data_IF_073652606460
#
_entry.id   IF_073652606460
#
_cell.length_a   1.000
_cell.length_b   1.000
_cell.length_c   1.000
_cell.angle_alpha   90.00
_cell.angle_beta   90.00
_cell.angle_gamma   90.00
#
_symmetry.space_group_name_H-M   'P 1'
#
loop_
_entity.id
_entity.type
_entity.pdbx_description
1 polymer ?
#
# COMPACT_ATOMS: atom_id res chain seq x y z
N UNK A 1 -7.59 -41.67 -37.85
CA UNK A 1 -7.85 -41.23 -36.60
C UNK A 1 -8.94 -40.78 -37.28
N UNK A 2 -10.21 -40.85 -36.27
CA UNK A 2 -11.16 -40.39 -36.51
C UNK A 2 -10.99 -39.87 -35.17
N UNK A 3 -10.74 -38.10 -35.83
CA UNK A 3 -10.45 -36.70 -35.20
C UNK A 3 -12.22 -35.90 -34.27
N UNK A 4 -13.03 -37.06 -34.78
CA UNK A 4 -14.48 -36.51 -34.44
C UNK A 4 -15.31 -37.54 -33.67
N UNK A 5 -14.78 -38.28 -32.96
CA UNK A 5 -15.27 -39.14 -32.12
C UNK A 5 -14.87 -38.60 -30.72
N UNK A 6 -15.73 -39.09 -30.07
CA UNK A 6 -15.85 -38.51 -28.25
C UNK A 6 -15.21 -38.60 -27.54
N UNK A 7 -14.44 -39.53 -28.19
CA UNK A 7 -13.19 -40.60 -27.28
C UNK A 7 -11.87 -39.53 -27.55
N UNK A 8 -11.75 -39.65 -28.87
CA UNK A 8 -10.35 -38.61 -29.20
C UNK A 8 -10.94 -37.33 -28.69
N UNK A 9 -11.77 -36.33 -28.63
CA UNK A 9 -11.78 -35.53 -28.10
C UNK A 9 -11.54 -35.23 -26.48
N UNK A 10 -12.38 -36.17 -25.57
CA UNK A 10 -11.74 -36.31 -24.26
C UNK A 10 -10.57 -36.95 -24.09
N UNK A 11 -10.13 -37.94 -25.04
CA UNK A 11 -8.72 -38.11 -24.71
C UNK A 11 -7.42 -36.55 -25.17
N UNK A 12 -7.92 -36.39 -26.18
CA UNK A 12 -7.10 -35.10 -26.70
C UNK A 12 -7.06 -34.34 -25.91
N UNK A 13 -8.18 -33.58 -25.24
CA UNK A 13 -8.52 -32.25 -24.23
C UNK A 13 -7.69 -32.74 -22.78
N UNK A 14 -7.72 -34.18 -22.39
CA UNK A 14 -7.25 -34.73 -20.93
C UNK A 14 -5.45 -34.00 -21.05
N UNK A 15 -4.97 -34.81 -22.52
CA UNK A 15 -3.89 -34.78 -22.39
C UNK A 15 -3.36 -32.91 -22.37
N UNK A 16 -4.16 -32.27 -23.24
CA UNK A 16 -3.97 -31.37 -23.37
C UNK A 16 -3.83 -30.57 -22.48
N UNK A 17 -5.01 -30.40 -21.19
CA UNK A 17 -5.21 -30.08 -19.88
C UNK A 17 -3.88 -30.24 -19.48
N UNK A 18 -3.40 -31.46 -19.24
CA UNK A 18 -2.52 -32.35 -18.25
C UNK A 18 -1.25 -31.18 -18.92
N UNK A 19 -0.69 -31.21 -19.85
CA UNK A 19 0.86 -30.16 -20.19
C UNK A 19 0.42 -28.92 -20.01
N UNK A 20 -0.63 -28.11 -20.54
CA UNK A 20 -0.83 -27.66 -19.88
C UNK A 20 -0.59 -26.42 -18.47
N UNK A 21 -1.46 -27.59 -17.72
CA UNK A 21 -1.07 -27.44 -16.75
C UNK A 21 0.19 -27.57 -15.88
N UNK A 22 0.75 -28.70 -16.31
CA UNK A 22 2.00 -28.76 -16.52
C UNK A 22 3.44 -27.96 -15.94
N UNK A 23 2.86 -27.42 -17.28
CA UNK A 23 3.99 -26.27 -18.40
C UNK A 23 3.58 -24.63 -17.26
N UNK A 24 2.36 -24.88 -16.90
CA UNK A 24 2.01 -23.64 -16.28
C UNK A 24 2.57 -23.47 -14.61
N UNK A 25 2.66 -24.79 -14.33
CA UNK A 25 3.17 -24.75 -12.94
C UNK A 25 4.99 -24.78 -12.19
N UNK A 26 5.01 -25.22 -13.69
CA UNK A 26 6.84 -25.48 -13.76
C UNK A 26 7.36 -23.95 -14.13
N UNK A 27 6.75 -23.28 -14.57
CA UNK A 27 6.89 -22.46 -15.34
C UNK A 27 6.75 -20.79 -13.69
N UNK A 28 5.55 -21.65 -13.24
CA UNK A 28 5.41 -20.51 -11.85
C UNK A 28 6.31 -20.94 -11.26
N UNK A 29 6.37 -22.00 -10.87
CA UNK A 29 7.40 -22.83 -9.48
C UNK A 29 8.99 -21.90 -9.94
N UNK A 30 9.50 -22.17 -11.25
CA UNK A 30 10.86 -21.47 -11.31
C UNK A 30 10.84 -20.30 -11.62
N UNK A 31 10.09 -19.70 -11.48
CA UNK A 31 10.32 -17.90 -11.42
C UNK A 31 9.52 -17.35 -10.18
N UNK A 32 9.48 -18.51 -9.17
CA UNK A 32 8.76 -17.58 -8.03
C UNK A 32 9.79 -16.86 -7.34
N UNK A 33 10.73 -17.47 -7.18
CA UNK A 33 12.07 -16.70 -6.08
C UNK A 33 12.07 -14.83 -7.00
N UNK A 34 12.20 -15.35 -8.37
CA UNK A 34 12.39 -13.90 -9.02
C UNK A 34 10.91 -13.02 -8.70
N UNK A 35 10.04 -13.24 -9.04
CA UNK A 35 8.56 -12.63 -9.05
C UNK A 35 8.54 -12.39 -7.28
N UNK A 36 8.78 -12.72 -6.57
CA UNK A 36 8.75 -12.65 -4.94
C UNK A 36 9.60 -11.65 -4.63
N UNK A 37 11.20 -11.27 -4.88
CA UNK A 37 12.07 -10.46 -5.19
C UNK A 37 11.20 -9.18 -5.65
N UNK A 38 11.09 -9.23 -6.88
CA UNK A 38 10.55 -8.01 -7.93
C UNK A 38 9.31 -6.97 -7.17
N UNK A 39 8.29 -8.61 -6.32
CA UNK A 39 7.03 -7.47 -5.24
C UNK A 39 8.27 -6.63 -4.09
N UNK A 40 9.03 -7.39 -3.94
CA UNK A 40 9.67 -6.72 -2.39
C UNK A 40 9.97 -5.59 -3.50
N UNK A 41 11.11 -5.76 -4.25
CA UNK A 41 12.11 -3.93 -4.60
C UNK A 41 10.78 -3.40 -5.19
N UNK A 42 9.60 -3.59 -5.54
CA UNK A 42 8.17 -2.25 -6.30
C UNK A 42 7.91 -2.33 -4.86
N UNK A 43 7.14 -3.05 -3.39
CA UNK A 43 7.32 -2.58 -2.31
C UNK A 43 8.00 -1.71 -1.81
N UNK A 44 9.49 -1.75 -1.64
CA UNK A 44 10.55 -0.45 -1.35
C UNK A 44 10.58 0.28 -1.99
N UNK A 45 10.29 0.71 -3.26
CA UNK A 45 10.48 1.86 -4.51
C UNK A 45 8.48 2.50 -3.61
N UNK A 46 7.33 1.72 -3.28
CA UNK A 46 6.62 2.48 -2.89
C UNK A 46 6.48 3.31 -2.01
N UNK A 47 7.22 2.60 -0.64
CA UNK A 47 7.74 3.24 0.33
C UNK A 47 8.51 4.47 0.29
N UNK A 48 9.46 4.36 -0.81
CA UNK A 48 10.45 5.12 -1.37
C UNK A 48 9.97 6.31 -1.75
N UNK A 49 8.71 6.40 -2.36
CA UNK A 49 7.37 7.15 -3.38
C UNK A 49 7.40 7.85 -2.14
N UNK A 50 6.46 7.49 -1.13
CA UNK A 50 5.54 8.15 0.08
C UNK A 50 6.34 9.23 0.49
N UNK A 51 8.47 8.59 0.59
CA UNK A 51 9.39 9.90 1.15
C UNK A 51 9.55 10.64 0.25
N UNK A 52 8.80 10.88 -0.85
CA UNK A 52 9.06 11.61 -2.07
C UNK A 52 10.63 11.45 -2.72
N UNK A 53 10.55 9.89 -2.60
CA UNK A 53 12.24 9.36 -3.30
C UNK A 53 11.87 8.67 -4.61
N UNK A 54 12.23 9.52 -5.56
CA UNK A 54 11.41 9.26 -7.16
C UNK A 54 12.84 8.45 -7.67
N UNK A 55 12.43 7.76 -9.24
CA UNK A 55 13.26 7.54 -9.78
C UNK A 55 14.10 6.31 -9.21
N UNK A 56 14.06 5.78 -8.72
CA UNK A 56 15.16 4.58 -7.99
C UNK A 56 15.22 3.87 -8.98
N UNK A 57 16.50 3.60 -9.38
CA UNK A 57 17.30 2.64 -10.03
C UNK A 57 17.59 1.36 -9.49
N UNK A 58 18.36 1.36 -8.09
CA UNK A 58 18.57 0.49 -7.12
C UNK A 58 17.43 0.77 -5.82
N UNK A 59 16.45 -0.06 -6.33
CA UNK A 59 15.24 -0.15 -4.73
C UNK A 59 16.09 0.11 -3.50
N UNK A 60 17.47 -1.15 -3.37
CA UNK A 60 17.47 -2.19 -2.51
C UNK A 60 18.77 -1.10 -1.90
N UNK A 61 19.65 -0.40 -2.46
CA UNK A 61 20.70 0.83 -1.92
C UNK A 61 19.65 1.76 -1.92
N UNK A 62 18.65 2.37 -2.27
CA UNK A 62 18.41 3.72 -1.76
C UNK A 62 17.26 3.22 -0.61
N UNK A 63 16.53 2.48 -0.26
CA UNK A 63 15.55 2.04 0.71
C UNK A 63 16.41 2.07 2.18
N UNK A 64 17.89 1.12 1.98
CA UNK A 64 18.53 0.81 3.28
C UNK A 64 19.23 2.26 3.73
N UNK A 65 19.42 3.18 2.65
CA UNK A 65 19.74 4.23 3.20
C UNK A 65 18.71 5.35 3.79
N UNK A 66 17.82 5.57 3.10
CA UNK A 66 16.42 6.61 4.11
C UNK A 66 15.81 5.25 5.32
N UNK A 67 15.47 4.51 4.90
CA UNK A 67 15.28 3.87 5.71
C UNK A 67 15.53 2.83 7.10
N UNK A 68 15.67 3.07 8.57
CA UNK A 68 16.48 2.89 9.03
C UNK A 68 15.71 1.84 9.92
N UNK A 69 14.74 1.22 9.68
CA UNK A 69 13.97 0.16 10.50
C UNK A 69 12.49 -0.28 10.26
N UNK A 70 12.11 -1.42 9.91
CA UNK A 70 10.74 -1.80 10.14
C UNK A 70 10.23 -2.18 11.70
N UNK A 71 9.17 -1.81 11.97
CA UNK A 71 9.25 -2.01 13.59
C UNK A 71 7.68 -2.47 13.67
N UNK A 72 7.44 -2.71 14.48
CA UNK A 72 6.23 -3.37 14.81
C UNK A 72 5.31 -2.98 16.12
N UNK A 73 4.18 -1.90 16.25
CA UNK A 73 3.43 -1.51 16.62
C UNK A 73 2.61 -2.09 17.78
N UNK A 74 3.16 -2.03 18.94
CA UNK A 74 2.38 -2.67 19.94
C UNK A 74 1.23 -2.13 20.20
N UNK A 75 0.01 -2.94 21.54
CA UNK A 75 -1.22 -2.34 21.61
C UNK A 75 -1.14 -1.00 22.10
N UNK A 76 -0.25 -0.87 23.31
CA UNK A 76 -0.26 0.47 23.38
C UNK A 76 0.38 1.80 23.28
N UNK A 77 0.67 1.34 21.64
CA UNK A 77 1.60 2.56 21.10
C UNK A 77 3.30 2.45 20.81
N UNK A 78 4.07 1.61 21.48
CA UNK A 78 5.29 1.31 21.84
C UNK A 78 5.74 0.61 20.48
N UNK A 79 7.12 0.67 19.86
CA UNK A 79 7.24 0.12 18.70
C UNK A 79 8.44 -1.19 19.28
N UNK A 80 8.64 -1.94 18.47
CA UNK A 80 9.40 -3.00 18.70
C UNK A 80 10.11 -3.56 17.05
N UNK A 81 11.30 -4.18 16.75
CA UNK A 81 11.93 -3.89 16.22
C UNK A 81 11.56 -5.63 15.26
N UNK A 82 11.11 -5.25 13.95
CA UNK A 82 10.46 -6.71 13.44
C UNK A 82 11.48 -7.49 12.80
N UNK A 83 12.28 -8.29 13.54
CA UNK A 83 13.13 -9.55 12.66
C UNK A 83 12.28 -10.41 12.30
N UNK A 84 11.67 -10.37 11.74
CA UNK A 84 11.36 -11.55 10.71
C UNK A 84 11.54 -10.66 9.54
N UNK A 85 11.27 -11.68 8.27
CA UNK A 85 11.51 -11.14 6.91
C UNK A 85 10.39 -10.28 6.35
N UNK A 86 11.32 -9.34 5.46
CA UNK A 86 10.27 -8.34 4.83
C UNK A 86 8.79 -8.63 4.00
N UNK A 87 7.95 -8.22 4.93
CA UNK A 87 6.63 -8.31 4.43
C UNK A 87 6.01 -7.47 2.73
N UNK A 88 5.52 -8.15 2.24
CA UNK A 88 4.83 -7.39 1.43
C UNK A 88 3.31 -7.26 0.97
N UNK A 89 2.61 -8.20 1.84
CA UNK A 89 1.08 -8.06 2.41
C UNK A 89 0.85 -7.45 3.42
N UNK A 90 0.84 -6.35 3.72
CA UNK A 90 0.24 -5.09 4.72
C UNK A 90 -1.32 -5.78 5.70
N UNK A 91 -1.87 -6.20 4.77
CA UNK A 91 -3.43 -6.63 4.27
C UNK A 91 -3.33 -7.34 5.55
N UNK A 92 -2.35 -8.65 5.38
CA UNK A 92 -2.33 -9.60 5.58
C UNK A 92 -1.58 -9.81 7.26
N UNK A 93 -1.21 -9.02 6.93
CA UNK A 93 0.06 -8.67 8.18
C UNK A 93 -1.29 -8.62 9.25
N UNK A 94 -2.18 -7.37 8.85
CA UNK A 94 -2.75 -6.60 10.85
C UNK A 94 -4.04 -7.59 10.48
N UNK A 95 -4.39 -8.23 9.53
CA UNK A 95 -5.56 -9.23 9.30
C UNK A 95 -5.55 -10.55 10.39
N UNK A 96 -4.36 -11.42 9.84
CA UNK A 96 -4.28 -12.80 9.94
C UNK A 96 -3.14 -12.60 11.30
N UNK A 97 -2.19 -12.28 11.06
CA UNK A 97 -0.89 -11.53 12.58
C UNK A 97 -0.93 -10.75 13.10
N UNK A 98 -2.05 -9.97 13.11
CA UNK A 98 -1.98 -8.91 14.40
C UNK A 98 -1.02 -8.07 14.20
N UNK A 99 -0.13 -7.63 13.16
CA UNK A 99 0.97 -7.14 13.33
C UNK A 99 1.04 -6.03 12.10
N UNK A 100 1.06 -5.08 13.27
CA UNK A 100 1.32 -3.53 12.31
C UNK A 100 2.28 -2.66 12.31
N UNK A 101 3.14 -2.74 11.23
CA UNK A 101 3.73 -2.25 10.78
C UNK A 101 4.21 -0.80 10.24
N UNK A 102 5.53 -0.10 11.36
CA UNK A 102 5.87 1.38 10.73
C UNK A 102 7.02 1.40 10.40
N UNK A 103 7.48 1.97 9.26
CA UNK A 103 8.90 2.13 9.20
C UNK A 103 9.14 3.51 9.76
N UNK A 104 10.47 3.72 10.21
CA UNK A 104 11.34 4.77 10.13
C UNK A 104 12.12 4.79 9.39
N UNK A 105 12.07 6.18 9.01
CA UNK A 105 12.95 6.71 7.92
C UNK A 105 13.61 8.16 8.07
N UNK A 106 14.92 8.39 7.85
CA UNK A 106 15.75 9.54 8.20
C UNK A 106 15.54 10.03 6.56
N UNK A 107 14.99 11.35 6.56
CA UNK A 107 15.10 12.39 5.35
C UNK A 107 15.66 13.82 5.79
N UNK A 108 16.79 14.15 5.28
CA UNK A 108 17.25 14.97 5.39
C UNK A 108 17.67 15.15 6.77
N UNK A 109 18.25 14.41 7.21
CA UNK A 109 18.10 14.67 9.07
C UNK A 109 17.00 14.52 9.96
N UNK A 110 15.86 14.26 9.17
CA UNK A 110 14.35 14.62 9.93
C UNK A 110 14.06 12.80 9.99
N UNK A 111 13.16 13.06 11.42
CA UNK A 111 13.04 11.51 11.21
C UNK A 111 11.04 11.05 10.86
N UNK A 112 10.99 10.27 9.49
CA UNK A 112 9.72 10.13 9.14
C UNK A 112 9.32 9.09 9.60
N UNK A 113 7.75 8.86 9.70
CA UNK A 113 7.20 7.50 10.15
C UNK A 113 6.30 6.95 8.69
N UNK A 114 6.26 5.46 8.10
CA UNK A 114 5.70 5.52 7.31
C UNK A 114 4.60 4.57 7.16
N UNK A 115 3.44 4.49 7.27
CA UNK A 115 2.46 3.04 7.40
C UNK A 115 2.20 2.36 6.43
N UNK A 116 2.00 1.75 5.97
CA UNK A 116 1.24 0.72 5.13
C UNK A 116 -0.39 0.91 5.45
N UNK A 117 -1.34 1.05 4.35
CA UNK A 117 -2.65 1.66 3.93
C UNK A 117 -3.57 0.65 3.25
N UNK A 118 -4.34 -0.04 3.42
CA UNK A 118 -5.16 -1.06 2.30
C UNK A 118 -6.53 -0.93 2.57
N UNK A 119 -7.12 -1.41 1.29
CA UNK A 119 -8.29 -1.17 1.03
C UNK A 119 -9.42 -1.70 -0.20
N UNK A 120 -10.66 -1.65 0.13
CA UNK A 120 -11.54 -2.15 -1.51
C UNK A 120 -11.70 -0.76 -2.04
N UNK A 121 -11.37 -0.70 -3.17
CA UNK A 121 -11.98 0.50 -4.44
C UNK A 121 -13.11 -0.24 -4.57
N UNK A 122 -13.39 0.26 -6.23
CA UNK A 122 -14.38 -0.39 -6.87
C UNK A 122 -14.42 -1.54 -7.84
N UNK A 123 -13.25 -1.86 -8.32
CA UNK A 123 -12.90 -3.45 -9.00
C UNK A 123 -11.91 -3.77 -8.28
N UNK A 124 -11.10 -3.60 -7.31
CA UNK A 124 -9.94 -4.42 -6.30
C UNK A 124 -9.35 -3.61 -5.81
N UNK A 125 -8.53 -4.41 -5.03
CA UNK A 125 -7.67 -3.67 -4.10
C UNK A 125 -7.07 -2.30 -4.14
N UNK A 126 -7.55 -1.66 -3.58
CA UNK A 126 -6.50 -0.34 -3.41
C UNK A 126 -5.41 -0.32 -2.33
N UNK A 127 -4.14 0.25 -2.21
CA UNK A 127 -2.97 0.13 -0.97
C UNK A 127 -2.34 1.63 -1.36
N UNK A 128 -1.48 1.79 0.18
CA UNK A 128 -0.57 2.75 -0.13
C UNK A 128 0.12 3.06 0.95
N UNK A 129 1.28 3.91 1.22
CA UNK A 129 2.13 4.17 2.02
C UNK A 129 1.70 5.38 2.24
N UNK A 130 1.51 6.07 4.18
CA UNK A 130 1.36 7.18 4.15
C UNK A 130 2.84 8.06 4.97
N UNK A 131 3.22 8.49 4.58
CA UNK A 131 4.53 8.87 5.34
C UNK A 131 3.88 10.33 6.69
N UNK A 132 4.53 10.31 7.27
CA UNK A 132 4.13 11.75 8.87
C UNK A 132 5.88 12.17 8.98
N UNK A 133 5.99 13.63 9.66
CA UNK A 133 6.82 13.70 9.84
C UNK A 133 7.22 13.80 11.41
N UNK A 134 8.21 13.85 12.27
CA UNK A 134 8.97 13.43 13.17
C UNK A 134 7.33 13.84 14.72
N UNK A 135 6.06 14.82 13.69
CA UNK A 135 5.51 15.00 14.98
C UNK A 135 3.96 14.10 14.58
N UNK A 136 4.21 13.19 13.64
CA UNK A 136 3.58 11.89 13.80
C UNK A 136 2.15 12.34 12.97
N UNK A 137 1.87 13.33 12.75
CA UNK A 137 0.97 14.18 12.13
C UNK A 137 0.72 14.79 11.30
N UNK A 138 1.79 15.48 10.86
CA UNK A 138 2.03 16.02 9.40
C UNK A 138 2.40 15.20 8.41
N UNK A 139 1.17 15.07 7.54
CA UNK A 139 1.58 14.15 6.07
C UNK A 139 3.04 14.65 5.28
N UNK A 140 3.83 14.19 5.01
CA UNK A 140 5.29 14.29 4.33
C UNK A 140 5.08 14.36 3.12
N UNK A 141 4.18 12.98 2.33
CA UNK A 141 4.16 12.46 1.35
C UNK A 141 3.11 10.91 1.49
N UNK A 142 2.47 10.58 0.32
CA UNK A 142 2.10 9.48 0.46
C UNK A 142 2.36 8.93 -0.75
N UNK A 143 1.74 7.79 -0.85
CA UNK A 143 2.22 6.93 -2.09
C UNK A 143 0.70 5.74 -2.53
N UNK A 144 0.00 6.13 -3.20
CA UNK A 144 -1.31 4.91 -3.53
C UNK A 144 -1.29 4.27 -5.05
N UNK A 145 -1.63 3.10 -4.80
CA UNK A 145 -2.04 2.22 -5.95
C UNK A 145 -2.91 1.37 -5.72
N UNK A 146 -3.23 0.58 -7.08
CA UNK A 146 -4.46 0.28 -6.84
C UNK A 146 -4.26 -1.29 -8.30
N UNK A 147 -5.26 -2.29 -8.26
CA UNK A 147 -5.08 -3.81 -8.44
C UNK A 147 -5.69 -3.56 -9.63
N UNK A 148 -6.97 -2.79 -10.16
CA UNK A 148 -7.36 -3.25 -11.49
C UNK A 148 -8.70 -1.68 -11.54
N UNK A 149 -8.04 -0.64 -11.03
CA UNK A 149 -9.22 0.94 -10.98
C UNK A 149 -8.61 1.07 -12.47
N UNK A 150 -10.05 1.63 -12.78
CA UNK A 150 -10.37 2.56 -14.25
C UNK A 150 -9.46 3.61 -14.87
N UNK A 151 -8.55 3.71 -15.75
CA UNK A 151 -7.53 4.54 -16.08
C UNK A 151 -8.55 5.84 -16.71
N UNK A 152 -8.38 6.85 -15.86
CA UNK A 152 -8.74 8.35 -16.50
C UNK A 152 -9.75 8.44 -15.49
N UNK A 153 -10.13 7.33 -14.25
CA UNK A 153 -11.35 7.20 -13.27
C UNK A 153 -10.77 7.06 -11.76
N UNK A 154 -10.95 5.88 -11.57
CA UNK A 154 -10.73 5.33 -10.25
C UNK A 154 -8.94 5.27 -10.40
N UNK A 155 -8.03 4.99 -11.23
CA UNK A 155 -6.64 4.97 -11.38
C UNK A 155 -5.60 5.92 -11.19
N UNK A 156 -6.40 7.05 -11.04
CA UNK A 156 -6.12 8.61 -10.95
C UNK A 156 -5.61 8.61 -9.53
N UNK A 157 -5.90 8.06 -8.57
CA UNK A 157 -5.24 7.86 -7.04
C UNK A 157 -3.97 6.88 -7.42
N UNK A 158 -3.47 6.80 -8.48
CA UNK A 158 -2.15 6.48 -8.59
C UNK A 158 -0.71 8.08 -9.33
N UNK A 159 -1.74 8.95 -9.27
CA UNK A 159 -1.51 9.47 -10.33
C UNK A 159 -0.76 10.77 -8.96
N UNK A 160 0.35 11.58 -9.31
CA UNK A 160 1.29 12.92 -9.06
C UNK A 160 -0.13 13.90 -8.00
N UNK A 161 -0.99 14.04 -9.35
CA UNK A 161 -1.49 15.42 -9.03
C UNK A 161 -2.38 15.03 -7.79
N UNK A 162 -2.85 13.68 -7.80
CA UNK A 162 -3.78 13.70 -6.19
C UNK A 162 -2.89 13.27 -5.40
N UNK A 163 -2.12 12.46 -5.34
CA UNK A 163 -1.08 12.22 -4.22
C UNK A 163 -1.15 13.62 -3.98
N UNK A 164 -0.06 14.21 -4.48
CA UNK A 164 0.46 16.16 -3.95
C UNK A 164 -0.85 16.36 -2.91
N UNK A 165 -2.22 16.49 -3.30
CA UNK A 165 -2.63 16.86 -2.56
C UNK A 165 -2.63 16.74 -0.76
N UNK A 166 -2.37 15.84 -0.79
CA UNK A 166 -1.74 15.54 0.94
C UNK A 166 -0.76 16.17 1.26
N UNK A 167 0.37 16.82 0.34
CA UNK A 167 1.41 17.37 1.55
C UNK A 167 0.79 18.11 2.34
N UNK A 168 1.75 18.00 3.74
CA UNK A 168 1.61 19.05 4.74
C UNK A 168 -0.21 18.79 5.20
N UNK A 169 -0.80 17.80 5.18
CA UNK A 169 -2.44 17.68 6.02
C UNK A 169 -2.02 16.93 6.89
N UNK A 170 -2.96 17.26 8.04
CA UNK A 170 -3.09 16.78 9.49
C UNK A 170 -3.96 15.65 8.93
N UNK A 171 -3.55 14.17 10.42
CA UNK A 171 -4.48 13.21 10.58
C UNK A 171 -5.15 13.28 11.62
N UNK A 172 -4.83 13.94 12.62
CA UNK A 172 -5.86 13.98 14.20
C UNK A 172 -6.69 15.28 13.66
N UNK A 173 -7.79 15.46 14.22
CA UNK A 173 -8.58 16.41 14.29
C UNK A 173 -9.31 16.55 15.76
N UNK A 174 -8.42 16.95 16.84
CA UNK A 174 -8.96 16.26 18.55
C UNK A 174 -8.65 15.28 18.64
N UNK A 175 -8.03 14.39 17.81
CA UNK A 175 -7.23 13.17 18.65
C UNK A 175 -8.33 12.22 17.50
N UNK A 176 -8.63 12.45 16.70
CA UNK A 176 -9.71 11.80 16.42
C UNK A 176 -9.12 11.64 14.20
N UNK A 177 -8.96 10.74 14.07
CA UNK A 177 -8.09 10.51 12.80
C UNK A 177 -9.32 11.41 11.53
N UNK A 178 -8.51 12.21 10.60
CA UNK A 178 -9.33 13.50 9.77
C UNK A 178 -8.78 13.08 8.64
N UNK A 179 -7.70 13.05 8.49
CA UNK A 179 -7.38 12.74 7.12
C UNK A 179 -8.20 11.53 6.59
N UNK A 180 -8.69 12.73 5.19
CA UNK A 180 -9.85 11.81 4.38
C UNK A 180 -9.83 12.80 2.79
N UNK A 181 -10.62 11.76 2.58
CA UNK A 181 -10.66 12.10 1.05
C UNK A 181 -12.73 12.37 0.44
N UNK A 182 -12.84 13.44 0.24
CA UNK A 182 -14.48 13.79 -0.05
C UNK A 182 -14.55 13.93 -1.31
N UNK A 183 -16.16 14.55 -1.61
CA UNK A 183 -16.13 14.25 -3.19
C UNK A 183 -15.59 15.98 -4.30
N UNK A 184 -15.27 15.57 -5.14
CA UNK A 184 -14.65 16.70 -5.78
C UNK A 184 -15.29 18.12 -5.85
N UNK A 185 -14.93 18.78 -5.07
CA UNK A 185 -15.51 20.26 -4.98
C UNK A 185 -16.12 20.36 -3.62
N UNK A 186 -15.97 19.63 -2.56
CA UNK A 186 -16.36 19.42 -1.18
C UNK A 186 -16.01 19.58 0.25
N UNK A 187 -14.30 20.00 -0.06
CA UNK A 187 -13.36 19.62 0.93
C UNK A 187 -14.24 21.48 1.66
N UNK A 188 -14.31 20.64 3.09
CA UNK A 188 -14.71 21.80 4.02
C UNK A 188 -13.73 21.98 5.25
N UNK A 189 -12.94 20.88 5.36
CA UNK A 189 -11.84 20.88 6.27
C UNK A 189 -10.29 20.90 5.87
N UNK A 190 -10.03 21.76 5.29
CA UNK A 190 -8.18 22.10 4.04
C UNK A 190 -7.63 21.43 4.61
N UNK A 191 -7.10 21.81 6.08
CA UNK A 191 -5.95 20.84 6.60
C UNK A 191 -6.04 19.33 6.84
N UNK A 192 -6.96 18.82 6.60
CA UNK A 192 -7.16 17.01 6.71
C UNK A 192 -7.88 16.50 5.35
N UNK A 193 -8.88 17.30 4.98
CA UNK A 193 -9.15 17.18 3.89
C UNK A 193 -8.71 16.87 2.11
N UNK A 194 -8.90 15.82 1.07
CA UNK A 194 -8.42 16.48 0.07
C UNK A 194 -9.64 16.32 -1.30
N UNK A 195 -9.71 16.83 -2.00
CA UNK A 195 -10.46 16.42 -3.49
C UNK A 195 -10.21 14.59 -4.16
N UNK A 196 -11.61 14.43 -4.09
CA UNK A 196 -11.48 12.71 -4.48
C UNK A 196 -11.44 13.21 -6.47
N UNK A 197 -11.44 12.12 -7.05
CA UNK A 197 -11.43 12.06 -8.44
C UNK A 197 -12.62 12.30 -9.00
N UNK A 198 -12.64 13.29 -9.75
CA UNK A 198 -14.13 13.11 -10.76
C UNK A 198 -14.47 12.12 -11.24
N UNK A 199 -15.43 11.74 -11.17
CA UNK A 199 -16.05 10.56 -11.74
C UNK A 199 -15.26 8.69 -11.67
N UNK A 200 -14.66 8.96 -10.49
CA UNK A 200 -14.01 8.04 -9.76
C UNK A 200 -14.26 8.00 -8.21
N UNK A 201 -15.34 8.47 -7.89
CA UNK A 201 -16.29 8.80 -6.86
C UNK A 201 -16.07 7.22 -5.55
N UNK A 202 -16.49 5.85 -6.21
CA UNK A 202 -16.53 4.78 -5.34
C UNK A 202 -15.17 4.63 -5.09
N UNK A 203 -13.37 5.23 -5.95
CA UNK A 203 -12.74 4.74 -5.42
C UNK A 203 -11.69 5.69 -4.53
N UNK A 204 -12.53 6.98 -4.40
CA UNK A 204 -12.24 7.87 -3.57
C UNK A 204 -12.95 7.88 -2.33
N UNK A 205 -14.19 6.82 -2.22
CA UNK A 205 -14.69 6.88 -0.99
C UNK A 205 -13.98 5.44 -0.50
N UNK A 206 -13.38 4.68 -1.33
CA UNK A 206 -12.53 3.48 -0.78
C UNK A 206 -10.77 3.83 -0.10
N UNK A 207 -10.29 4.86 -0.97
CA UNK A 207 -9.45 5.75 -0.67
C UNK A 207 -9.40 6.51 0.71
N UNK A 208 -10.35 7.47 1.28
CA UNK A 208 -11.04 8.11 2.24
C UNK A 208 -11.36 6.79 3.88
N UNK A 209 -12.29 5.49 2.93
CA UNK A 209 -12.20 4.43 4.32
C UNK A 209 -11.20 3.74 4.71
N UNK A 210 -10.00 3.59 3.31
CA UNK A 210 -9.23 2.62 3.93
C UNK A 210 -8.24 3.76 4.82
N UNK A 211 -7.89 4.97 4.51
CA UNK A 211 -6.88 5.93 5.37
C UNK A 211 -7.69 6.10 6.78
N UNK A 212 -8.79 6.20 6.96
CA UNK A 212 -9.34 6.07 8.53
C UNK A 212 -9.23 5.01 9.09
N UNK A 213 -9.29 3.67 8.25
CA UNK A 213 -9.02 2.25 8.85
C UNK A 213 -8.22 2.23 9.00
N UNK A 214 -7.01 2.10 8.30
CA UNK A 214 -5.68 2.20 8.56
C UNK A 214 -5.04 2.59 9.55
N UNK A 215 -5.09 4.22 9.52
CA UNK A 215 -4.77 5.18 10.63
C UNK A 215 -5.06 4.65 11.80
N UNK A 216 -6.78 4.71 12.07
CA UNK A 216 -7.07 4.64 13.09
C UNK A 216 -6.22 3.27 14.17
N UNK A 217 -6.08 2.32 13.80
CA UNK A 217 -5.24 1.27 13.95
C UNK A 217 -4.02 0.95 14.44
N UNK A 218 -3.02 2.75 14.01
CA UNK A 218 -2.47 3.24 14.55
C UNK A 218 -2.36 4.33 15.31
N UNK A 219 -3.72 4.49 15.68
CA UNK A 219 -4.07 5.94 17.00
C UNK A 219 -3.41 5.74 17.93
N UNK A 220 -2.86 4.78 18.65
CA UNK A 220 -2.27 4.72 19.70
C UNK A 220 -1.34 5.18 19.62
N UNK A 221 0.20 5.23 18.32
CA UNK A 221 1.14 5.43 18.08
C UNK A 221 0.95 6.82 17.90
N UNK A 222 -0.19 7.20 17.18
CA UNK A 222 -0.43 8.51 17.11
C UNK A 222 -0.38 9.67 17.63
N UNK A 223 -1.46 8.76 19.02
CA UNK A 223 -1.55 9.90 19.99
C UNK A 223 -0.63 9.84 21.23
N UNK A 224 -0.09 9.15 21.04
CA UNK A 224 1.51 8.91 22.55
C UNK A 224 2.46 10.51 21.51
N UNK A 225 2.14 11.05 22.25
CA UNK A 225 2.53 12.42 22.78
C UNK A 225 3.91 11.65 23.46
N UNK A 226 5.30 11.21 23.19
CA UNK A 226 5.80 10.76 24.00
C UNK A 226 6.57 12.44 25.23
N UNK A 227 5.93 12.76 26.26
CA UNK A 227 6.31 13.75 26.70
C UNK A 227 7.70 13.41 27.23
N UNK A 228 8.47 13.52 26.58
CA UNK A 228 9.89 13.99 27.14
C UNK A 228 9.76 15.45 27.69
#
# INVERSE_FOLDING_TARGET
>A
MNTNSNSYTIIYASVMVVIVAFLLAFVSSSLRSIQDKNVELDTKKQILAALNIKNVEDAEAEYNKYVKGDMLMNVDGTLTENTGAFATGYEKEAKEHQRLHVFVAEVNGETKYVFPVYGAGLWGAIWGYVALNSDKDTVYGVYFSHASETPGLGAEIAGQQFQDEFLGKKTLDNGEVALGVVKNGKVEKPDYQVDGISGGTITSVGVDVMLKTCLNSYKSFLTNNDEE
#
